data_IF_981328149138
#
_entry.id   IF_981328149138
#
_cell.length_a   1.000
_cell.length_b   1.000
_cell.length_c   1.000
_cell.angle_alpha   90.00
_cell.angle_beta   90.00
_cell.angle_gamma   90.00
#
_symmetry.space_group_name_H-M   'P 1'
#
loop_
_entity.id
_entity.type
_entity.pdbx_description
1 polymer ?
#
# COMPACT_ATOMS: atom_id res chain seq x y z
N UNK A 1 -19.00 10.59 -0.90
CA UNK A 1 -17.61 11.13 -0.35
C UNK A 1 -16.39 9.84 -0.57
N UNK A 2 -16.00 9.86 -1.57
CA UNK A 2 -14.93 9.23 -2.49
C UNK A 2 -13.82 9.01 -1.07
N UNK A 3 -13.54 7.35 -0.68
CA UNK A 3 -12.82 7.33 0.36
C UNK A 3 -11.70 6.59 -0.42
N UNK A 4 -10.53 7.49 -0.25
CA UNK A 4 -8.78 7.21 -0.13
C UNK A 4 -8.42 6.19 0.32
N UNK A 5 -7.56 5.10 -0.25
CA UNK A 5 -7.31 4.19 0.05
C UNK A 5 -6.15 4.75 1.50
N UNK A 6 -6.73 4.40 2.78
CA UNK A 6 -5.37 4.41 3.77
C UNK A 6 -4.06 4.66 4.04
N UNK A 7 -2.99 4.87 3.54
CA UNK A 7 -1.65 5.00 3.30
C UNK A 7 -1.54 4.01 4.50
N UNK A 8 -0.40 3.20 4.63
CA UNK A 8 0.03 2.21 5.74
C UNK A 8 1.19 3.02 6.78
N UNK A 9 1.42 4.41 5.53
CA UNK A 9 2.36 5.51 6.12
C UNK A 9 2.27 6.78 5.25
N UNK A 10 2.50 8.28 6.55
CA UNK A 10 2.02 9.31 5.94
C UNK A 10 3.37 9.51 4.95
N UNK A 11 2.84 10.14 3.96
CA UNK A 11 3.78 10.50 2.77
C UNK A 11 3.75 12.24 3.25
N UNK A 12 4.74 12.75 2.96
CA UNK A 12 4.74 14.78 2.68
C UNK A 12 4.02 15.02 1.75
N UNK A 13 3.40 15.80 2.26
CA UNK A 13 2.03 17.01 1.22
C UNK A 13 2.92 17.24 -0.12
N UNK A 14 4.33 17.51 -0.61
CA UNK A 14 5.33 18.26 -1.32
C UNK A 14 5.46 16.51 -2.16
N UNK A 15 5.00 15.28 -1.77
CA UNK A 15 5.78 14.42 -2.94
C UNK A 15 4.82 13.82 -3.76
N UNK A 16 3.50 14.18 -3.51
CA UNK A 16 2.59 13.69 -4.07
C UNK A 16 1.17 14.63 -4.73
N UNK A 17 1.19 14.92 -5.84
CA UNK A 17 0.30 15.55 -6.36
C UNK A 17 -0.94 14.92 -7.34
N UNK A 18 -2.06 15.55 -6.82
CA UNK A 18 -3.07 14.76 -8.50
C UNK A 18 -2.81 14.93 -9.60
N UNK A 19 -2.60 14.25 -11.06
CA UNK A 19 -2.14 13.71 -11.48
C UNK A 19 -0.90 13.40 -12.44
N UNK A 20 0.08 13.61 -10.79
CA UNK A 20 1.18 12.67 -11.09
C UNK A 20 1.22 11.12 -11.45
N UNK A 21 1.95 10.79 -12.25
CA UNK A 21 2.58 9.40 -12.78
C UNK A 21 3.56 9.50 -11.61
N UNK A 22 3.75 7.70 -11.02
CA UNK A 22 4.47 7.32 -10.26
C UNK A 22 4.58 5.68 -10.51
N UNK A 23 5.74 5.34 -10.00
CA UNK A 23 6.21 3.68 -10.40
C UNK A 23 6.12 3.27 -9.34
N UNK A 24 6.51 3.70 -8.17
CA UNK A 24 5.78 3.44 -6.57
C UNK A 24 4.68 4.43 -6.09
N UNK A 25 3.74 3.76 -6.10
CA UNK A 25 2.63 4.37 -5.02
C UNK A 25 3.35 5.15 -3.42
N UNK A 26 3.81 3.66 -2.75
CA UNK A 26 4.24 4.13 -1.33
C UNK A 26 5.63 4.62 -1.64
N UNK A 27 6.74 5.12 -2.51
CA UNK A 27 7.82 6.23 -2.70
C UNK A 27 7.83 6.70 -4.07
N UNK A 28 6.58 7.89 -3.78
CA UNK A 28 6.66 9.01 -5.41
C UNK A 28 8.08 9.66 -5.11
N UNK A 29 8.78 9.72 -4.17
CA UNK A 29 10.23 10.18 -4.22
C UNK A 29 11.09 9.23 -5.25
N UNK A 30 10.88 8.26 -6.01
CA UNK A 30 11.91 7.47 -6.16
C UNK A 30 12.36 7.64 -7.65
N UNK A 31 10.66 7.75 -8.02
CA UNK A 31 10.55 7.96 -9.86
C UNK A 31 8.89 8.04 -9.90
N UNK A 32 9.08 9.27 -10.80
CA UNK A 32 7.56 10.17 -11.16
C UNK A 32 7.97 10.99 -12.38
N UNK A 33 6.83 11.38 -12.68
CA UNK A 33 6.49 11.90 -13.82
C UNK A 33 5.29 13.27 -13.21
N UNK A 34 5.87 14.44 -13.47
CA UNK A 34 4.57 15.55 -13.33
C UNK A 34 4.71 16.53 -14.53
N UNK A 35 3.40 16.30 -15.18
CA UNK A 35 3.16 17.64 -16.63
C UNK A 35 2.96 18.63 -16.00
N UNK A 36 3.91 20.07 -16.26
CA UNK A 36 3.35 21.28 -16.08
C UNK A 36 2.63 22.05 -17.19
N UNK A 37 2.89 21.15 -18.40
CA UNK A 37 1.58 21.50 -19.31
C UNK A 37 0.39 21.13 -18.93
N UNK A 38 0.13 19.74 -18.71
CA UNK A 38 -1.41 19.73 -18.34
C UNK A 38 -1.62 19.80 -16.70
N UNK A 39 -1.06 20.74 -16.02
CA UNK A 39 -1.21 21.40 -14.53
C UNK A 39 -2.49 21.75 -14.39
N UNK A 40 -2.91 23.07 -14.99
CA UNK A 40 -3.97 23.55 -15.14
C UNK A 40 -5.47 23.03 -15.47
N UNK A 41 -5.53 22.26 -16.56
CA UNK A 41 -6.57 21.13 -17.09
C UNK A 41 -7.07 20.10 -15.86
N UNK A 42 -5.84 19.49 -15.23
CA UNK A 42 -5.66 18.79 -14.47
C UNK A 42 -6.40 19.34 -13.00
N UNK A 43 -5.97 21.11 -12.82
CA UNK A 43 -6.49 21.58 -11.32
C UNK A 43 -7.69 21.77 -11.61
N UNK A 44 -8.64 22.20 -12.91
CA UNK A 44 -9.89 22.30 -13.31
C UNK A 44 -10.83 20.98 -12.88
N UNK A 45 -9.98 19.85 -13.18
CA UNK A 45 -11.28 18.86 -13.13
C UNK A 45 -10.80 18.04 -11.44
N UNK A 46 -10.07 18.64 -11.03
CA UNK A 46 -10.54 18.58 -9.22
C UNK A 46 -11.64 19.15 -8.39
N UNK A 47 -12.17 18.13 -7.13
CA UNK A 47 -12.76 18.97 -6.30
C UNK A 47 -12.16 18.63 -5.80
N UNK A 48 -12.19 19.66 -4.48
CA UNK A 48 -12.09 20.29 -3.45
C UNK A 48 -12.56 20.18 -1.82
N UNK A 49 -12.37 19.11 -1.10
CA UNK A 49 -13.45 18.75 0.28
C UNK A 49 -12.40 19.15 1.49
N UNK A 50 -12.67 20.23 1.85
CA UNK A 50 -12.18 20.96 3.44
C UNK A 50 -13.06 20.50 4.59
N UNK A 51 -12.62 19.87 5.55
CA UNK A 51 -13.57 19.49 6.90
C UNK A 51 -12.60 20.16 7.86
N UNK A 52 -12.82 20.90 8.60
CA UNK A 52 -12.05 21.37 10.05
C UNK A 52 -12.36 20.77 11.11
N UNK A 53 -11.97 20.61 11.61
CA UNK A 53 -11.94 19.37 13.01
C UNK A 53 -12.07 18.11 12.88
N UNK A 54 -11.39 17.79 12.19
CA UNK A 54 -11.42 16.32 11.77
C UNK A 54 -11.38 15.02 12.58
N UNK A 55 -12.01 14.12 12.78
CA UNK A 55 -11.80 13.21 13.75
C UNK A 55 -11.92 11.89 13.22
N UNK A 56 -11.65 10.83 13.71
CA UNK A 56 -11.64 9.59 12.79
C UNK A 56 -10.97 8.70 14.13
N UNK A 57 -11.01 7.37 13.67
CA UNK A 57 -10.51 6.06 14.61
C UNK A 57 -9.86 5.70 13.35
N UNK A 58 -8.20 4.87 13.69
CA UNK A 58 -7.19 4.19 12.65
C UNK A 58 -7.20 2.69 13.53
N UNK A 59 -7.30 1.93 12.72
CA UNK A 59 -6.42 0.55 13.81
C UNK A 59 -5.14 0.71 13.03
N UNK A 60 -3.80 0.06 13.94
CA UNK A 60 -2.68 0.04 13.30
C UNK A 60 -2.28 -1.67 13.59
N UNK A 61 -1.22 -2.05 12.46
CA UNK A 61 -0.77 -3.35 12.91
C UNK A 61 0.15 -3.56 13.78
N UNK A 62 0.74 -4.60 14.03
CA UNK A 62 1.63 -4.60 15.30
C UNK A 62 3.15 -3.81 15.26
N UNK A 63 3.54 -3.62 13.80
CA UNK A 63 4.52 -2.62 13.36
C UNK A 63 4.68 -1.26 13.33
N UNK A 64 3.13 -0.61 13.52
CA UNK A 64 2.46 0.89 13.50
C UNK A 64 2.09 1.30 12.05
N UNK A 65 1.96 0.74 11.16
CA UNK A 65 1.19 0.68 9.81
C UNK A 65 -0.08 1.07 9.79
N UNK A 66 -0.77 1.50 9.08
CA UNK A 66 -2.06 1.88 9.32
C UNK A 66 -3.01 0.94 8.14
N UNK A 67 -3.79 0.50 8.89
CA UNK A 67 -4.82 -0.54 8.43
C UNK A 67 -6.07 0.12 7.89
N UNK A 68 -6.53 0.28 8.89
CA UNK A 68 -8.36 0.80 8.45
C UNK A 68 -8.49 2.29 9.00
N UNK A 69 -9.25 2.82 8.63
CA UNK A 69 -10.03 3.92 8.82
C UNK A 69 -11.35 3.80 8.85
N UNK A 70 -12.17 3.89 10.13
CA UNK A 70 -13.46 3.79 10.42
C UNK A 70 -14.58 4.69 10.18
N UNK A 71 -14.07 6.17 10.15
CA UNK A 71 -14.81 7.01 10.10
C UNK A 71 -15.23 7.56 11.07
N UNK A 72 -16.31 8.75 11.31
CA UNK A 72 -16.63 9.51 12.23
C UNK A 72 -17.86 9.23 13.00
N UNK A 73 -18.72 7.84 11.98
CA UNK A 73 -19.97 7.28 12.08
C UNK A 73 -19.59 5.68 12.49
N UNK A 74 -19.47 5.59 13.82
CA UNK A 74 -18.76 3.93 14.29
C UNK A 74 -19.65 2.98 13.71
N UNK A 75 -19.50 2.00 13.17
CA UNK A 75 -19.67 0.37 13.14
C UNK A 75 -19.86 -0.37 13.67
N UNK A 76 -20.06 0.20 15.21
CA UNK A 76 -19.82 -0.45 16.22
C UNK A 76 -19.78 -1.94 16.37
N UNK A 77 -20.34 -2.73 15.35
CA UNK A 77 -19.75 -4.09 15.17
C UNK A 77 -18.51 -4.53 15.07
N UNK A 78 -17.67 -3.72 14.33
CA UNK A 78 -16.58 -4.24 13.12
C UNK A 78 -15.56 -3.36 14.29
N UNK A 79 -15.17 -2.61 15.24
CA UNK A 79 -14.74 -1.93 16.02
C UNK A 79 -14.39 -2.94 17.20
N UNK A 80 -14.83 -3.07 17.52
CA UNK A 80 -14.73 -4.06 18.79
C UNK A 80 -13.97 -5.34 18.49
N UNK A 81 -13.94 -5.99 17.78
CA UNK A 81 -13.11 -6.83 17.67
C UNK A 81 -11.46 -6.47 17.11
N UNK A 82 -11.08 -5.43 17.03
CA UNK A 82 -10.24 -4.79 16.22
C UNK A 82 -8.73 -4.35 17.60
N UNK A 83 -7.66 -5.23 17.51
CA UNK A 83 -6.37 -4.40 18.59
C UNK A 83 -6.14 -3.07 18.01
N UNK A 84 -5.26 -2.56 18.94
CA UNK A 84 -4.31 -1.52 18.37
C UNK A 84 -5.25 -0.19 17.44
N UNK A 85 -6.43 0.49 18.28
CA UNK A 85 -7.07 1.29 17.82
C UNK A 85 -6.25 2.76 17.86
N UNK A 86 -6.30 3.81 16.96
CA UNK A 86 -5.92 4.98 17.35
C UNK A 86 -6.68 6.18 17.21
N UNK A 87 -7.30 6.73 17.63
CA UNK A 87 -7.96 8.13 17.80
C UNK A 87 -6.98 8.96 17.04
N UNK A 88 -7.44 9.60 16.02
CA UNK A 88 -6.82 11.15 14.80
C UNK A 88 -8.01 12.49 15.29
N UNK A 89 -7.20 13.22 15.59
CA UNK A 89 -7.67 14.38 15.52
C UNK A 89 -6.95 15.66 14.86
N UNK A 90 -7.59 16.19 13.66
CA UNK A 90 -6.26 16.96 12.74
C UNK A 90 -7.37 18.47 12.72
N UNK A 91 -6.43 19.30 12.91
CA UNK A 91 -7.23 20.64 12.75
C UNK A 91 -7.83 20.62 11.39
N UNK A 92 -7.47 19.97 10.33
CA UNK A 92 -8.14 20.03 8.80
C UNK A 92 -7.95 19.05 8.28
N UNK A 93 -8.79 18.18 7.71
CA UNK A 93 -8.28 17.37 6.53
C UNK A 93 -8.53 18.15 5.33
N UNK A 94 -8.48 17.89 4.05
CA UNK A 94 -8.12 18.49 2.86
C UNK A 94 -8.09 17.32 2.13
N UNK A 95 -8.92 16.72 1.02
CA UNK A 95 -8.83 16.28 0.12
C UNK A 95 -9.30 16.48 -1.20
N UNK A 96 -8.60 15.89 -2.09
CA UNK A 96 -8.31 16.69 -3.46
C UNK A 96 -8.59 15.46 -4.30
N UNK A 97 -9.63 15.51 -5.31
CA UNK A 97 -9.48 14.36 -5.89
C UNK A 97 -10.33 14.83 -7.78
N UNK A 98 -9.47 14.29 -8.30
CA UNK A 98 -10.03 14.40 -10.26
C UNK A 98 -11.60 13.72 -10.04
N UNK A 99 -12.31 14.19 -10.61
CA UNK A 99 -13.91 14.11 -10.86
C UNK A 99 -13.79 12.94 -11.82
N UNK A 100 -12.74 13.14 -13.13
CA UNK A 100 -12.95 12.83 -14.61
C UNK A 100 -11.40 12.42 -14.39
N UNK A 101 -11.14 11.01 -14.06
CA UNK A 101 -9.76 10.06 -13.84
C UNK A 101 -9.58 10.12 -14.84
N UNK A 102 -10.68 9.95 -16.26
CA UNK A 102 -9.99 9.10 -17.69
C UNK A 102 -9.57 10.79 -18.42
N UNK A 103 -10.41 11.27 -18.16
CA UNK A 103 -10.19 13.17 -18.74
C UNK A 103 -8.52 13.64 -17.99
N UNK A 104 -8.30 13.39 -16.83
CA UNK A 104 -7.26 13.96 -16.58
C UNK A 104 -5.38 13.05 -16.94
N UNK A 105 -6.45 11.70 -16.84
CA UNK A 105 -5.30 11.03 -17.63
C UNK A 105 -4.75 11.10 -18.99
N UNK A 106 -5.78 11.55 -19.73
CA UNK A 106 -5.42 12.04 -21.09
C UNK A 106 -5.08 13.56 -21.47
N UNK A 107 -5.17 14.08 -20.22
CA UNK A 107 -4.74 15.29 -20.58
C UNK A 107 -2.96 15.16 -20.08
N UNK A 108 -2.43 14.28 -19.35
CA UNK A 108 -1.27 13.93 -19.26
C UNK A 108 -1.00 12.99 -19.96
N UNK A 109 -1.40 12.14 -20.72
CA UNK A 109 -0.84 11.34 -21.40
C UNK A 109 -0.41 12.26 -23.71
N UNK A 110 -1.39 13.52 -23.05
CA UNK A 110 -0.98 14.44 -24.48
C UNK A 110 0.31 15.39 -24.30
N UNK A 111 0.99 14.96 -23.48
CA UNK A 111 2.32 15.88 -22.97
C UNK A 111 3.34 14.98 -23.60
N UNK A 112 4.07 15.58 -24.55
CA UNK A 112 5.01 14.90 -25.32
C UNK A 112 6.55 14.37 -23.86
N UNK A 113 6.74 15.32 -22.91
CA UNK A 113 7.36 14.99 -22.19
C UNK A 113 6.94 13.05 -21.31
N UNK A 114 5.51 13.72 -21.11
CA UNK A 114 4.71 12.61 -20.25
C UNK A 114 5.14 10.96 -21.32
N UNK A 115 4.86 11.57 -23.01
CA UNK A 115 5.00 10.24 -23.89
C UNK A 115 6.45 9.58 -23.29
N UNK A 116 6.86 10.33 -23.38
CA UNK A 116 8.52 10.10 -24.11
C UNK A 116 9.09 9.29 -22.58
N UNK A 117 8.55 9.57 -21.32
CA UNK A 117 9.12 8.65 -20.01
C UNK A 117 7.97 7.57 -19.78
N UNK A 118 6.59 7.50 -20.53
CA UNK A 118 5.75 6.22 -20.40
C UNK A 118 6.78 5.31 -21.58
N UNK A 119 6.86 6.08 -22.46
CA UNK A 119 7.63 5.37 -23.32
C UNK A 119 8.86 4.51 -22.95
N UNK A 120 10.19 5.06 -21.92
CA UNK A 120 11.24 4.80 -21.63
C UNK A 120 10.53 3.40 -20.24
N UNK A 121 9.25 3.38 -20.06
CA UNK A 121 8.76 2.71 -19.01
C UNK A 121 8.11 1.45 -19.61
N UNK A 122 7.43 1.25 -20.67
CA UNK A 122 6.94 0.15 -22.04
C UNK A 122 8.47 -0.34 -22.17
N UNK A 123 9.47 0.38 -22.71
CA UNK A 123 10.60 -0.55 -23.01
C UNK A 123 11.23 -1.51 -22.32
N UNK A 124 11.21 -0.71 -20.98
CA UNK A 124 11.46 -2.03 -19.68
C UNK A 124 10.70 -2.71 -19.03
N UNK A 125 9.27 -2.48 -19.84
CA UNK A 125 8.38 -3.38 -19.04
C UNK A 125 7.45 -3.10 -17.65
N UNK A 126 7.84 -1.64 -16.89
CA UNK A 126 7.51 -1.37 -16.12
C UNK A 126 6.32 -0.56 -15.36
N UNK A 127 5.49 -1.25 -14.22
CA UNK A 127 4.02 -0.63 -14.30
C UNK A 127 4.53 0.95 -13.48
N UNK A 128 3.10 1.32 -14.16
CA UNK A 128 3.18 2.40 -13.15
C UNK A 128 1.92 3.14 -13.01
N UNK A 129 1.50 4.19 -12.55
CA UNK A 129 0.21 4.79 -11.49
C UNK A 129 0.12 6.34 -11.57
N UNK A 130 -1.05 6.32 -11.84
CA UNK A 130 -1.75 7.78 -11.61
C UNK A 130 -2.40 7.76 -10.46
N UNK A 131 -2.33 9.11 -10.17
CA UNK A 131 -2.09 9.61 -8.63
C UNK A 131 -3.79 10.14 -9.21
N UNK A 132 -5.08 10.28 -8.47
CA UNK A 132 -6.38 10.43 -8.82
C UNK A 132 -6.55 11.45 -7.58
N UNK A 133 -6.08 11.07 -6.37
CA UNK A 133 -6.72 11.44 -5.58
C UNK A 133 -6.06 11.56 -3.93
N UNK A 134 -5.87 12.45 -3.29
CA UNK A 134 -5.36 12.15 -2.21
C UNK A 134 -6.04 13.30 -0.72
N UNK A 135 -5.61 12.90 0.09
CA UNK A 135 -6.37 13.47 1.73
C UNK A 135 -5.11 13.53 2.53
N UNK A 136 -4.95 14.89 2.78
CA UNK A 136 -4.59 15.60 3.71
C UNK A 136 -4.69 15.48 5.06
N UNK A 137 -3.90 15.45 6.19
CA UNK A 137 -4.25 15.59 7.26
C UNK A 137 -3.48 16.96 7.53
N UNK A 138 -3.69 17.99 8.63
CA UNK A 138 -3.62 19.38 8.59
C UNK A 138 -3.03 19.36 10.44
N UNK A 139 -1.87 19.02 11.13
CA UNK A 139 -1.62 19.02 12.50
C UNK A 139 -2.49 17.42 13.06
N UNK A 140 -2.59 16.89 12.97
CA UNK A 140 -2.78 15.62 12.72
C UNK A 140 -2.13 15.02 14.42
N UNK A 141 -2.98 14.94 15.10
CA UNK A 141 -2.97 14.01 16.43
C UNK A 141 -3.35 12.70 17.14
N UNK A 142 -3.10 12.06 17.31
CA UNK A 142 -2.96 10.62 17.39
C UNK A 142 -3.08 10.13 19.23
N UNK A 143 -4.03 9.43 19.74
CA UNK A 143 -3.88 9.47 21.05
C UNK A 143 -4.59 7.69 20.19
N UNK A 144 -4.23 7.04 21.91
CA UNK A 144 -4.83 5.77 22.04
C UNK A 144 -6.48 5.94 21.90
N UNK A 145 -6.92 4.90 21.16
CA UNK A 145 -8.47 4.84 20.81
C UNK A 145 -8.96 4.41 22.05
N UNK A 146 -9.69 5.07 23.37
CA UNK A 146 -10.63 4.51 24.19
C UNK A 146 -12.15 4.42 23.12
N UNK A 147 -12.83 2.95 23.49
CA UNK A 147 -13.59 3.15 23.57
C UNK A 147 -14.89 3.98 23.75
N UNK A 148 -14.61 4.46 24.56
CA UNK A 148 -15.84 6.15 24.77
C UNK A 148 -15.06 6.33 23.55
N UNK A 149 -14.20 7.44 23.16
CA UNK A 149 -13.91 8.04 22.22
C UNK A 149 -15.01 7.80 20.37
N UNK A 150 -15.16 6.35 20.71
CA UNK A 150 -16.07 5.71 19.53
C UNK A 150 -17.59 5.28 19.93
N UNK A 151 -17.89 6.50 21.01
CA UNK A 151 -19.11 6.35 21.09
C UNK A 151 -19.96 5.40 21.74
N UNK A 152 -18.99 3.85 21.84
CA UNK A 152 -19.30 2.35 22.51
C UNK A 152 -19.53 3.22 24.30
N UNK A 153 -20.82 2.65 24.41
CA UNK A 153 -20.69 2.10 26.08
C UNK A 153 -19.96 2.69 27.26
N UNK A 154 -19.90 3.22 28.52
CA UNK A 154 -19.52 3.35 29.62
C UNK A 154 -18.55 2.21 30.46
N UNK A 155 -19.15 1.15 29.79
CA UNK A 155 -18.73 -0.33 30.32
C UNK A 155 -17.83 -1.26 30.07
N UNK A 156 -16.95 -0.68 28.65
CA UNK A 156 -16.28 -1.70 28.05
C UNK A 156 -14.86 -1.24 28.64
N UNK A 157 -14.00 -2.07 29.12
CA UNK A 157 -12.80 -1.67 29.90
C UNK A 157 -11.71 -1.54 28.57
N UNK A 158 -11.00 -1.13 28.70
CA UNK A 158 -9.40 -0.81 27.66
C UNK A 158 -8.83 -2.15 26.82
N UNK A 159 -9.05 -2.79 26.11
CA UNK A 159 -7.41 -3.57 25.52
C UNK A 159 -6.47 -3.19 25.08
N UNK A 160 -4.89 -3.50 26.13
CA UNK A 160 -3.89 -2.59 26.11
C UNK A 160 -3.41 -2.56 24.66
N UNK A 161 -2.93 -1.55 24.20
CA UNK A 161 -1.86 -1.69 22.91
C UNK A 161 -1.18 -3.31 23.30
N UNK A 162 -1.68 -3.80 21.99
CA UNK A 162 -0.32 -5.53 22.41
C UNK A 162 1.03 -5.04 22.88
N UNK A 163 1.67 -5.96 24.07
CA UNK A 163 2.95 -5.29 24.37
C UNK A 163 3.87 -5.33 23.39
N UNK A 164 3.80 -5.47 22.28
CA UNK A 164 4.79 -5.77 20.66
C UNK A 164 4.37 -5.17 20.02
N UNK A 165 3.04 -4.53 19.85
CA UNK A 165 2.68 -3.32 19.08
C UNK A 165 3.63 -2.29 18.78
N UNK A 166 3.90 -1.97 17.92
CA UNK A 166 4.73 -0.57 17.13
C UNK A 166 3.91 0.46 17.32
N UNK A 167 4.27 1.61 17.99
CA UNK A 167 3.09 2.78 17.55
C UNK A 167 3.79 3.59 15.93
N UNK A 168 2.74 4.25 14.72
CA UNK A 168 3.86 4.62 13.73
C UNK A 168 5.34 5.59 14.06
N UNK A 169 6.15 4.83 13.19
CA UNK A 169 7.24 5.58 13.45
C UNK A 169 7.42 7.14 13.31
N UNK A 170 6.26 7.70 12.56
CA UNK A 170 6.00 9.17 12.32
C UNK A 170 5.89 9.99 14.18
N UNK A 171 5.54 8.72 14.70
CA UNK A 171 4.79 9.45 16.16
C UNK A 171 5.91 8.89 17.10
N UNK A 172 6.66 7.79 16.75
CA UNK A 172 7.74 7.59 17.13
C UNK A 172 9.04 8.55 17.83
N UNK A 173 8.96 9.37 17.24
CA UNK A 173 10.39 10.70 17.10
C UNK A 173 10.97 10.84 18.48
N UNK A 174 11.82 9.82 18.99
CA UNK A 174 13.06 10.04 20.24
C UNK A 174 12.29 10.39 21.64
N UNK A 175 11.83 9.21 22.54
CA UNK A 175 11.59 9.63 23.90
C UNK A 175 10.23 10.23 24.43
N UNK A 176 9.52 9.98 23.63
CA UNK A 176 7.66 10.55 24.36
C UNK A 176 7.17 9.44 25.09
N UNK A 177 7.37 9.14 26.05
CA UNK A 177 6.24 7.98 26.85
C UNK A 177 4.71 9.06 26.58
N UNK A 178 4.01 8.61 26.00
CA UNK A 178 2.84 8.96 25.20
C UNK A 178 1.75 9.54 26.72
N UNK A 179 2.17 10.89 26.77
CA UNK A 179 1.39 11.85 27.96
C UNK A 179 2.37 12.33 29.32
N UNK A 180 3.22 13.17 28.45
CA UNK A 180 4.27 13.74 28.99
C UNK A 180 3.89 15.28 28.86
N UNK A 181 3.39 16.13 29.42
CA UNK A 181 3.25 17.64 29.22
C UNK A 181 4.24 19.06 28.70
N UNK A 182 3.35 19.02 27.63
CA UNK A 182 4.22 20.41 27.21
C UNK A 182 3.60 20.72 25.24
N UNK A 183 3.33 19.49 24.61
CA UNK A 183 2.58 19.76 23.72
C UNK A 183 2.60 18.28 22.93
N UNK A 184 1.19 17.80 22.37
CA UNK A 184 0.98 16.69 21.63
C UNK A 184 1.78 17.09 20.59
N UNK A 185 2.62 15.24 19.82
CA UNK A 185 3.16 15.52 18.87
C UNK A 185 2.18 15.45 17.28
N UNK A 186 2.16 16.93 16.87
CA UNK A 186 1.24 16.49 15.89
C UNK A 186 2.04 16.51 14.23
N UNK A 187 1.48 15.94 13.74
CA UNK A 187 2.26 15.57 12.20
C UNK A 187 0.87 16.06 11.55
N UNK A 188 1.66 16.36 10.08
CA UNK A 188 0.85 17.07 8.89
C UNK A 188 1.64 16.45 7.51
N UNK A 189 0.62 15.28 6.71
CA UNK A 189 0.74 15.13 5.54
C UNK A 189 -0.14 14.31 4.65
N UNK A 190 0.36 13.57 3.54
CA UNK A 190 -0.62 12.81 2.95
C UNK A 190 -1.24 11.72 3.37
N UNK A 191 -2.79 11.31 4.21
CA UNK A 191 -2.91 9.99 5.05
C UNK A 191 -3.19 9.10 3.83
N UNK A 192 -4.17 9.58 2.99
CA UNK A 192 -4.82 8.76 1.94
C UNK A 192 -4.53 8.84 0.43
N UNK A 193 -4.53 7.92 0.01
CA UNK A 193 -4.27 8.55 -1.99
C UNK A 193 -5.25 7.52 -2.96
N UNK A 194 -5.73 7.93 -3.73
CA UNK A 194 -6.31 7.04 -5.15
C UNK A 194 -5.38 6.89 -5.60
N UNK A 195 -5.60 5.78 -6.41
CA UNK A 195 -4.09 5.94 -7.56
C UNK A 195 -4.82 4.41 -7.99
N UNK A 196 -4.44 4.81 -9.54
CA UNK A 196 -5.10 3.86 -10.87
C UNK A 196 -3.86 3.31 -11.58
N UNK A 197 -4.11 1.73 -11.92
CA UNK A 197 -3.15 1.06 -12.38
C UNK A 197 -3.07 1.77 -13.82
N UNK A 198 -1.73 2.14 -14.39
CA UNK A 198 -1.67 2.10 -15.57
C UNK A 198 -0.79 1.07 -16.07
N UNK A 199 -1.15 0.85 -17.32
CA UNK A 199 0.10 -0.59 -18.25
C UNK A 199 0.49 0.79 -19.63
N UNK A 200 1.80 0.38 -20.20
CA UNK A 200 2.01 1.11 -21.72
C UNK A 200 3.01 -0.06 -22.51
N UNK A 201 2.05 -0.13 -23.25
CA UNK A 201 3.54 -1.41 -24.49
C UNK A 201 3.38 -0.72 -25.34
N UNK A 202 4.86 -0.75 -26.43
CA UNK A 202 5.18 -0.44 -27.62
C UNK A 202 4.67 -1.58 -28.44
N UNK A 203 3.52 -1.27 -29.66
CA UNK A 203 2.59 -2.37 -29.75
C UNK A 203 3.15 -1.75 -32.00
N UNK A 204 2.28 -1.94 -32.90
CA UNK A 204 1.90 -1.74 -33.94
C UNK A 204 0.55 -1.69 -34.01
N UNK A 205 -0.20 -0.87 -34.82
CA UNK A 205 -1.88 -1.33 -35.14
C UNK A 205 -2.25 -2.04 -35.56
N UNK A 206 -1.61 -2.72 -36.13
CA UNK A 206 -2.20 -4.42 -36.60
C UNK A 206 -1.86 -5.43 -35.40
N UNK A 207 -1.41 -5.40 -34.52
CA UNK A 207 -1.84 -5.86 -33.54
C UNK A 207 -2.70 -6.07 -32.59
N UNK A 208 -2.85 -7.26 -32.06
CA UNK A 208 -4.75 -7.31 -31.87
C UNK A 208 -4.65 -6.88 -29.94
N UNK A 209 -5.60 -6.44 -29.26
CA UNK A 209 -5.66 -6.89 -28.02
C UNK A 209 -5.42 -8.13 -27.47
N UNK A 210 -4.87 -8.38 -25.85
CA UNK A 210 -4.73 -9.55 -25.50
C UNK A 210 -5.82 -9.78 -24.27
N UNK A 211 -6.34 -10.64 -23.77
CA UNK A 211 -7.61 -10.63 -22.51
C UNK A 211 -7.37 -10.28 -21.88
N UNK A 212 -6.00 -9.74 -21.39
CA UNK A 212 -5.73 -8.86 -20.30
C UNK A 212 -6.28 -7.27 -19.97
N UNK A 213 -6.02 -6.67 -21.54
CA UNK A 213 -6.40 -5.36 -22.34
C UNK A 213 -7.74 -5.00 -21.93
N UNK A 214 -8.69 -5.84 -21.32
CA UNK A 214 -10.01 -5.08 -21.28
C UNK A 214 -10.47 -4.69 -20.29
N UNK A 215 -9.72 -4.97 -18.91
CA UNK A 215 -10.00 -3.63 -17.83
C UNK A 215 -9.25 -2.12 -18.10
N UNK A 216 -8.93 -2.03 -19.31
CA UNK A 216 -8.20 -0.78 -19.29
C UNK A 216 -9.05 0.06 -20.46
N UNK A 217 -8.59 1.47 -20.16
CA UNK A 217 -9.04 2.50 -21.08
C UNK A 217 -8.15 2.79 -22.04
N UNK A 218 -7.91 2.67 -23.15
CA UNK A 218 -6.93 2.54 -24.20
C UNK A 218 -6.39 3.89 -24.85
N UNK A 219 -5.03 4.49 -24.67
CA UNK A 219 -5.04 5.34 -25.26
C UNK A 219 -3.89 5.23 -26.78
N UNK A 220 -3.22 5.87 -28.03
CA UNK A 220 -2.60 5.48 -28.81
C UNK A 220 -2.11 6.76 -29.08
N UNK A 221 -0.57 6.70 -28.93
CA UNK A 221 0.32 7.58 -29.73
C UNK A 221 1.24 6.96 -30.84
N UNK A 222 1.76 7.55 -31.86
CA UNK A 222 2.31 7.64 -32.73
C UNK A 222 3.45 7.54 -32.23
N UNK A 223 4.80 6.64 -32.49
CA UNK A 223 6.54 7.30 -31.70
C UNK A 223 6.98 7.75 -32.73
N UNK A 224 7.27 8.84 -31.85
CA UNK A 224 8.15 9.85 -33.14
C UNK A 224 9.42 9.12 -34.04
N UNK A 225 9.72 9.20 -35.47
CA UNK A 225 10.53 8.58 -35.89
C UNK A 225 10.81 7.43 -35.94
N UNK A 226 9.95 6.34 -35.62
CA UNK A 226 9.73 5.07 -35.77
C UNK A 226 9.44 4.56 -37.48
N UNK A 227 10.31 3.68 -38.18
CA UNK A 227 10.67 3.14 -39.45
C UNK A 227 9.56 2.11 -39.12
N UNK A 228 8.83 1.54 -38.23
CA UNK A 228 7.83 0.31 -38.59
C UNK A 228 6.56 1.07 -38.03
N UNK A 229 6.23 2.00 -38.07
CA UNK A 229 4.65 2.30 -37.25
C UNK A 229 4.51 2.12 -36.26
N UNK A 230 5.70 2.01 -35.07
CA UNK A 230 5.40 1.69 -33.79
C UNK A 230 4.38 2.73 -32.91
N UNK A 231 3.81 2.65 -32.12
CA UNK A 231 2.99 2.95 -31.48
C UNK A 231 2.83 3.03 -29.87
N UNK A 232 2.62 3.91 -29.46
CA UNK A 232 2.79 3.68 -27.50
C UNK A 232 1.03 3.55 -27.69
N UNK A 233 1.32 2.71 -26.37
CA UNK A 233 -0.12 2.35 -26.43
C UNK A 233 -0.10 2.11 -24.96
N UNK A 234 -1.18 3.43 -23.98
CA UNK A 234 -1.21 3.39 -22.62
C UNK A 234 -2.81 3.26 -22.36
N UNK A 235 -2.71 2.37 -21.40
CA UNK A 235 -4.14 1.70 -20.20
C UNK A 235 -3.96 2.41 -19.32
N UNK A 236 -5.20 3.14 -18.91
CA UNK A 236 -5.63 3.30 -17.53
C UNK A 236 -6.78 2.25 -17.25
N UNK A 237 -6.60 1.10 -15.99
CA UNK A 237 -7.42 0.87 -15.73
C UNK A 237 -7.99 0.90 -13.85
N UNK A 238 -8.31 -0.22 -13.24
CA UNK A 238 -8.93 -0.03 -12.23
C UNK A 238 -8.45 1.15 -11.08
N UNK A 239 -8.86 1.33 -9.85
CA UNK A 239 -8.32 1.77 -9.07
C UNK A 239 -8.02 0.94 -8.25
N UNK A 240 -6.09 1.01 -7.66
CA UNK A 240 -5.89 0.15 -6.55
C UNK A 240 -6.44 -0.35 -5.44
N UNK A 241 -7.10 -0.76 -4.43
CA UNK A 241 -7.64 -1.64 -3.74
C UNK A 241 -6.50 -0.96 -2.54
N UNK A 242 -6.77 -0.68 -0.99
CA UNK A 242 -5.97 -0.64 0.38
C UNK A 242 -5.44 -1.31 0.45
N UNK A 243 -5.66 -2.81 0.72
CA UNK A 243 -4.95 -4.23 0.59
C UNK A 243 -3.88 -4.28 -0.55
N UNK A 244 -4.37 -3.74 -1.40
CA UNK A 244 -3.14 -3.92 -2.47
C UNK A 244 -1.83 -2.73 -2.55
N UNK A 245 -2.06 -1.73 -2.12
CA UNK A 245 -1.10 -0.71 -1.62
C UNK A 245 -0.27 -1.59 -0.40
N UNK A 246 -1.28 -2.22 0.96
CA UNK A 246 -0.09 -2.76 1.42
C UNK A 246 0.48 -3.66 1.08
N UNK A 247 0.13 -5.00 0.54
CA UNK A 247 1.28 -5.67 -0.23
C UNK A 247 2.22 -5.51 -1.22
N UNK A 248 2.12 -3.78 -1.50
CA UNK A 248 3.53 -3.50 -2.08
C UNK A 248 4.52 -3.33 -0.95
N UNK A 249 4.24 -2.70 0.67
CA UNK A 249 5.14 -2.35 1.36
C UNK A 249 6.08 -4.05 1.66
N UNK A 250 5.11 -4.70 1.62
CA UNK A 250 6.39 -6.23 2.44
C UNK A 250 7.14 -6.81 0.92
N UNK A 251 6.93 -6.11 -0.70
CA UNK A 251 7.86 -6.66 -1.24
C UNK A 251 8.82 -5.53 -1.18
N UNK A 252 8.36 -4.39 -0.69
CA UNK A 252 9.66 -3.49 -0.83
C UNK A 252 10.64 -3.66 0.11
N UNK A 253 10.47 -3.81 1.47
CA UNK A 253 11.09 -3.13 2.43
C UNK A 253 11.67 -4.72 3.22
N UNK A 254 11.81 -6.03 2.81
CA UNK A 254 12.59 -6.73 3.28
C UNK A 254 12.81 -8.13 2.75
N UNK A 255 12.37 -8.27 1.24
CA UNK A 255 12.12 -9.54 0.57
C UNK A 255 13.45 -9.31 -0.26
N UNK A 256 13.76 -8.22 -0.75
CA UNK A 256 15.05 -8.33 -1.71
C UNK A 256 16.38 -8.72 -0.48
N UNK A 257 17.10 -7.50 0.89
CA UNK A 257 17.94 -7.96 1.29
C UNK A 257 17.80 -9.21 2.11
N UNK A 258 16.49 -9.45 2.70
CA UNK A 258 16.65 -10.97 2.96
C UNK A 258 17.02 -12.17 2.41
N UNK A 259 16.47 -11.83 1.48
CA UNK A 259 16.46 -13.06 0.05
C UNK A 259 18.18 -13.38 -0.36
N UNK A 260 18.29 -12.20 -0.73
CA UNK A 260 19.99 -11.43 -0.97
C UNK A 260 20.71 -12.70 -0.37
N UNK A 261 20.66 -12.48 1.18
CA UNK A 261 21.28 -12.81 2.45
C UNK A 261 21.44 -14.45 2.54
N UNK A 262 19.54 -15.00 2.56
CA UNK A 262 19.49 -16.25 2.66
C UNK A 262 20.32 -17.25 1.52
N UNK A 263 20.15 -16.65 0.30
CA UNK A 263 20.68 -17.17 -0.59
C UNK A 263 22.40 -17.25 -0.85
N UNK A 264 22.34 -16.41 -0.47
CA UNK A 264 24.14 -15.91 -0.60
C UNK A 264 24.63 -17.11 0.93
N UNK A 265 23.97 -17.00 2.03
CA UNK A 265 24.32 -18.50 2.89
C UNK A 265 24.03 -19.68 2.79
N UNK A 266 22.84 -20.03 2.04
CA UNK A 266 22.82 -21.01 1.32
C UNK A 266 24.02 -21.58 0.57
N UNK A 267 24.14 -20.83 -0.85
CA UNK A 267 25.31 -21.26 -1.05
C UNK A 267 26.63 -21.16 -0.75
N UNK A 268 27.02 -20.52 0.59
CA UNK A 268 28.29 -21.01 1.35
C UNK A 268 28.23 -22.32 2.11
N UNK A 269 27.05 -22.36 2.26
CA UNK A 269 26.72 -23.49 3.31
C UNK A 269 26.71 -24.93 2.69
N UNK A 270 26.33 -24.93 1.47
CA UNK A 270 26.25 -26.11 0.38
C UNK A 270 27.85 -26.20 -0.25
N UNK A 271 28.36 -25.49 -0.43
CA UNK A 271 30.02 -25.54 -0.72
C UNK A 271 30.64 -25.74 0.24
N UNK A 272 30.65 -25.68 1.87
CA UNK A 272 31.14 -25.88 2.75
C UNK A 272 30.42 -27.84 3.21
N UNK A 273 29.32 -27.79 2.77
CA UNK A 273 28.88 -29.30 3.25
C UNK A 273 29.29 -30.36 1.86
N UNK A 274 29.61 -29.72 0.51
CA UNK A 274 30.46 -30.46 -0.34
C UNK A 274 31.85 -30.92 0.28
N UNK A 275 32.38 -29.67 1.08
CA UNK A 275 34.00 -29.85 0.62
C UNK A 275 33.86 -30.86 2.41
N UNK A 276 33.38 -31.43 2.93
CA UNK A 276 33.54 -32.37 3.87
C UNK A 276 33.38 -33.54 3.95
N UNK A 277 34.67 -34.79 3.93
CA UNK A 277 34.64 -36.02 3.96
C UNK A 277 34.67 -36.72 5.07
N UNK A 278 34.04 -36.90 5.65
CA UNK A 278 33.15 -37.27 6.91
C UNK A 278 31.81 -37.43 7.51
N UNK A 279 31.49 -38.80 7.20
CA UNK A 279 30.47 -39.78 8.40
C UNK A 279 29.31 -40.29 7.52
N UNK A 280 29.85 -41.64 7.74
CA UNK A 280 29.45 -42.62 7.72
C UNK A 280 27.73 -43.20 8.09
N UNK A 281 26.67 -43.49 7.12
CA UNK A 281 25.79 -43.59 7.88
C UNK A 281 25.18 -44.77 8.97
N UNK A 282 25.39 -45.19 9.98
CA UNK A 282 25.44 -46.14 10.83
C UNK A 282 23.71 -46.83 10.91
N UNK A 283 23.26 -47.93 10.32
CA UNK A 283 21.48 -48.55 10.53
C UNK A 283 22.16 -49.32 11.67
N UNK A 284 20.66 -49.00 12.32
CA UNK A 284 20.29 -49.93 13.08
C UNK A 284 19.04 -50.86 12.99
N UNK A 285 19.27 -52.13 12.67
CA UNK A 285 18.17 -53.32 12.09
C UNK A 285 16.73 -53.08 12.68
N UNK A 286 15.85 -53.01 11.53
CA UNK A 286 14.30 -53.92 12.22
C UNK A 286 14.51 -55.49 13.48
N UNK A 287 13.60 -54.77 14.34
CA UNK A 287 12.96 -56.01 14.88
C UNK A 287 11.23 -55.98 14.86
N UNK A 288 10.91 -56.58 14.30
CA UNK A 288 9.02 -56.38 14.36
C UNK A 288 8.06 -57.00 15.70
N UNK A 289 7.26 -56.53 15.55
CA UNK A 289 5.97 -57.59 16.20
C UNK A 289 4.90 -56.67 16.36
N UNK A 290 4.29 -56.57 15.23
CA UNK A 290 2.89 -56.67 15.30
C UNK A 290 1.88 -56.98 16.17
N UNK A 291 1.11 -56.36 16.70
CA UNK A 291 -0.39 -57.17 16.30
C UNK A 291 -1.63 -55.81 16.22
N UNK A 292 -2.41 -56.42 15.27
CA UNK A 292 -3.70 -55.89 15.15
C UNK A 292 -4.55 -57.09 15.29
N UNK A 293 -6.43 -57.37 16.09
CA UNK A 293 -7.50 -56.39 15.46
C UNK A 293 -8.29 -56.86 16.94
N UNK A 294 -9.21 -55.55 17.02
CA UNK A 294 -10.68 -55.91 17.98
C UNK A 294 -10.85 -57.43 18.39
N UNK A 295 -11.75 -57.91 19.11
CA UNK A 295 -12.91 -56.22 19.49
C UNK A 295 -13.32 -56.74 21.25
N UNK A 296 -13.69 -55.87 21.91
CA UNK A 296 -15.34 -56.31 22.68
C UNK A 296 -15.65 -55.64 24.04
N UNK A 297 -16.95 -55.07 24.08
CA UNK A 297 -17.51 -54.59 24.80
C UNK A 297 -17.78 -55.43 26.63
N UNK A 298 -17.81 -54.45 27.38
CA UNK A 298 -19.16 -54.92 28.54
C UNK A 298 -18.85 -53.29 29.80
N UNK A 299 -20.18 -53.17 29.92
CA UNK A 299 -20.33 -52.07 30.68
C UNK A 299 -20.26 -52.39 32.24
N UNK A 300 -20.18 -51.10 32.99
CA UNK A 300 -21.19 -50.78 34.70
C UNK A 300 -20.05 -51.17 35.24
N UNK A 301 -19.87 -50.73 36.36
CA UNK A 301 -20.50 -49.62 36.99
C UNK A 301 -20.04 -48.48 37.42
#
# INVERSE_FOLDING_TARGET
MVLHGLLPKPLPSSDVVVGQLVTHPLYPERDGFYSQQAHETIDELNDYHIQLRYKDVFSVDNEGRFMSSYGSKYELGRIYRQPNLLTVAAEQMIQRTSQQPLEAFHAVCNDSDAQQWIYNLAKQQKDFYLVVGTTELHKAVFKRAKLRDAGVSRNLNEAPIEKDARVPRALSRRNSTLGRLGSEPSISGVFGMDVRRCVARISTPAEPHKLEDISYHWFYYDVPGSANKEQLIVGLGDALKANELRLMLDLSEETVQGNLDAISQLSLDALSAAASPLLKPSSPALRGRSPSPHPQLKGLA
#
